data_IF_272540401400
#
_entry.id   IF_272540401400
#
_cell.length_a   1.000
_cell.length_b   1.000
_cell.length_c   1.000
_cell.angle_alpha   90.00
_cell.angle_beta   90.00
_cell.angle_gamma   90.00
#
_symmetry.space_group_name_H-M   'P 1'
#
loop_
_entity.id
_entity.type
_entity.pdbx_description
1 polymer ?
#
# COMPACT_ATOMS: atom_id res chain seq x y z
N UNK A 1 -9.64 3.77 1.81
CA UNK A 1 -9.26 1.95 1.19
C UNK A 1 -10.45 1.11 1.90
N UNK A 2 -10.64 1.48 3.20
CA UNK A 2 -11.77 0.23 4.00
C UNK A 2 -12.99 0.88 3.49
N UNK A 3 -13.47 1.63 2.71
CA UNK A 3 -14.91 2.15 2.56
C UNK A 3 -15.11 1.17 2.32
N UNK A 4 -16.44 0.40 2.43
CA UNK A 4 -17.05 -0.68 1.66
C UNK A 4 -18.02 -0.05 0.46
N UNK A 5 -18.12 1.16 0.27
CA UNK A 5 -19.22 1.83 -0.52
C UNK A 5 -18.59 2.06 -1.91
N UNK A 6 -16.87 2.07 -1.81
CA UNK A 6 -15.92 2.57 -2.61
C UNK A 6 -15.15 1.63 -3.06
N UNK A 7 -15.16 0.76 -1.67
CA UNK A 7 -14.19 -1.02 -2.60
C UNK A 7 -15.25 -2.11 -2.36
N UNK A 8 -16.08 -2.40 -2.95
CA UNK A 8 -17.05 -3.25 -3.01
C UNK A 8 -16.15 -4.43 -2.63
N UNK A 9 -15.25 -4.70 -3.32
CA UNK A 9 -14.88 -6.35 -3.03
C UNK A 9 -13.53 -6.28 -2.21
N UNK A 10 -14.36 -6.65 -0.89
CA UNK A 10 -13.51 -6.74 0.38
C UNK A 10 -12.36 -5.93 0.69
N UNK A 11 -12.95 -4.29 1.26
CA UNK A 11 -12.10 -3.21 1.78
C UNK A 11 -10.90 -4.18 2.23
N UNK A 12 -10.94 -4.62 3.46
CA UNK A 12 -10.14 -5.02 4.03
C UNK A 12 -9.23 -5.64 3.87
N UNK A 13 -9.58 -6.49 2.70
CA UNK A 13 -8.26 -7.50 1.85
C UNK A 13 -7.41 -7.19 1.16
N UNK A 14 -6.23 -7.27 1.42
CA UNK A 14 -4.42 -6.89 0.92
C UNK A 14 -4.94 -7.83 -0.69
N UNK A 15 -5.56 -6.96 -1.82
CA UNK A 15 -5.85 -7.67 -2.83
C UNK A 15 -5.58 -6.59 -4.26
N UNK A 16 -4.15 -6.45 -4.49
CA UNK A 16 -3.78 -6.11 -5.07
C UNK A 16 -3.90 -5.99 -6.88
N UNK A 17 -4.56 -7.34 -7.14
CA UNK A 17 -4.79 -7.48 -8.09
C UNK A 17 -5.93 -6.05 -8.83
N UNK A 18 -6.86 -5.35 -7.97
CA UNK A 18 -7.78 -4.19 -7.95
C UNK A 18 -7.70 -3.63 -8.70
N UNK A 19 -6.19 -3.29 -8.96
CA UNK A 19 -5.38 -2.16 -9.59
C UNK A 19 -5.00 -2.49 -10.52
N UNK A 20 -5.25 -4.11 -11.07
CA UNK A 20 -4.86 -4.42 -12.47
C UNK A 20 -5.85 -3.68 -13.44
N UNK A 21 -5.61 -3.03 -14.34
CA UNK A 21 -6.21 -2.64 -16.01
C UNK A 21 -7.06 -1.57 -15.37
N UNK A 22 -7.11 -0.97 -13.89
CA UNK A 22 -7.63 -0.18 -13.53
C UNK A 22 -7.33 1.37 -13.59
N UNK A 23 -7.85 2.43 -13.41
CA UNK A 23 -7.53 4.19 -13.85
C UNK A 23 -7.14 4.40 -13.14
N UNK A 24 -7.15 4.45 -11.72
CA UNK A 24 -7.05 4.45 -10.45
C UNK A 24 -5.15 4.70 -10.30
N UNK A 25 -4.87 5.78 -9.60
CA UNK A 25 -3.44 6.12 -9.61
C UNK A 25 -3.73 6.99 -8.33
N UNK A 26 -2.68 6.81 -7.45
CA UNK A 26 -2.43 7.81 -6.45
C UNK A 26 -1.86 9.24 -6.41
N UNK A 27 -1.94 9.72 -7.52
CA UNK A 27 -1.59 11.41 -8.20
C UNK A 27 -2.89 12.09 -8.13
N UNK A 28 -3.27 11.65 -6.85
CA UNK A 28 -4.77 12.91 -6.22
C UNK A 28 -5.79 13.00 -6.63
N UNK A 29 -5.84 12.51 -8.48
CA UNK A 29 -7.09 12.56 -8.91
C UNK A 29 -7.96 11.77 -9.16
N UNK A 30 -7.90 10.52 -8.36
CA UNK A 30 -8.62 9.68 -8.01
C UNK A 30 -8.95 9.87 -6.01
N UNK A 31 -10.12 9.93 -5.57
CA UNK A 31 -10.60 10.32 -4.25
C UNK A 31 -10.40 9.34 -3.53
N UNK A 32 -10.79 7.89 -4.41
CA UNK A 32 -10.78 6.50 -3.90
C UNK A 32 -9.58 6.20 -2.89
N UNK A 33 -8.35 6.35 -3.44
CA UNK A 33 -7.07 6.57 -3.30
C UNK A 33 -5.62 7.91 -2.78
N UNK A 34 -6.08 8.61 -2.14
CA UNK A 34 -5.31 9.67 -2.03
C UNK A 34 -4.57 9.69 -0.87
N UNK A 35 -3.15 8.62 -0.81
CA UNK A 35 -2.17 8.64 0.17
C UNK A 35 -0.97 9.32 0.22
N UNK A 36 -1.27 10.11 -0.71
CA UNK A 36 0.11 11.17 -0.44
C UNK A 36 -1.26 12.36 -0.36
N UNK A 37 -2.10 12.34 -0.80
CA UNK A 37 -3.19 13.99 -0.57
C UNK A 37 -3.16 14.63 -1.99
N UNK A 38 -4.04 15.49 -2.49
CA UNK A 38 -4.91 15.96 -3.14
C UNK A 38 -4.35 17.73 -3.21
N UNK A 39 -4.23 18.07 -4.27
CA UNK A 39 -4.05 19.74 -5.04
C UNK A 39 -2.53 20.36 -4.48
N UNK A 40 -2.82 21.40 -4.01
CA UNK A 40 -1.49 21.96 -3.76
C UNK A 40 -1.29 21.95 -2.64
N UNK A 41 -1.21 21.03 -1.70
CA UNK A 41 -0.79 20.71 -0.48
C UNK A 41 -0.34 19.05 -0.42
N UNK A 42 -0.25 18.58 -1.29
CA UNK A 42 -0.04 17.03 -2.03
C UNK A 42 1.37 17.14 -1.69
N UNK A 43 2.05 15.86 -1.29
CA UNK A 43 3.40 15.46 -0.62
C UNK A 43 4.30 15.65 -2.02
N UNK A 44 4.66 16.38 -2.01
CA UNK A 44 6.28 16.80 -2.50
C UNK A 44 6.87 15.79 -2.98
N UNK A 45 6.90 14.84 -2.23
CA UNK A 45 7.71 13.72 -2.43
C UNK A 45 7.37 12.51 -3.39
N UNK A 46 6.63 12.53 -3.58
CA UNK A 46 5.47 11.77 -4.58
C UNK A 46 6.87 11.47 -5.48
N UNK A 47 7.24 11.54 -6.92
CA UNK A 47 8.18 11.08 -7.46
C UNK A 47 9.49 10.33 -6.61
N UNK A 48 9.68 10.91 -5.92
CA UNK A 48 10.56 10.28 -5.14
C UNK A 48 9.96 8.74 -4.79
N UNK A 49 8.87 9.08 -4.10
CA UNK A 49 8.67 7.47 -2.97
C UNK A 49 8.09 6.65 -4.37
N UNK A 50 7.51 7.01 -5.22
CA UNK A 50 7.18 6.05 -6.50
C UNK A 50 8.64 5.60 -6.45
N UNK A 51 9.68 5.97 -7.44
CA UNK A 51 10.87 5.16 -7.75
C UNK A 51 11.97 4.43 -6.78
N UNK A 52 11.49 4.94 -5.81
CA UNK A 52 11.76 4.32 -4.49
C UNK A 52 11.45 2.90 -3.64
N UNK A 53 10.38 3.07 -4.31
CA UNK A 53 9.06 1.75 -3.59
C UNK A 53 9.60 0.94 -4.82
N UNK A 54 9.60 0.86 -5.85
CA UNK A 54 9.77 -0.09 -6.78
C UNK A 54 10.45 -0.45 -7.40
N UNK A 55 11.98 0.17 -7.07
CA UNK A 55 13.34 -0.22 -7.08
C UNK A 55 13.69 -1.02 -6.15
N UNK A 56 13.10 -0.47 -4.80
CA UNK A 56 14.11 -1.30 -3.32
C UNK A 56 13.00 -2.70 -3.39
N UNK A 57 11.38 -2.73 -3.82
CA UNK A 57 10.95 -4.43 -3.83
C UNK A 57 11.18 -4.84 -5.11
N UNK A 58 11.92 -4.24 -6.06
CA UNK A 58 11.96 -4.99 -7.01
C UNK A 58 13.29 -5.79 -6.84
N UNK A 59 14.43 -5.12 -5.98
CA UNK A 59 15.77 -5.66 -5.60
C UNK A 59 15.57 -6.56 -4.32
N UNK A 60 14.31 -6.36 -3.62
CA UNK A 60 14.26 -7.44 -2.38
C UNK A 60 13.72 -8.65 -3.18
N UNK A 61 12.65 -8.69 -4.64
CA UNK A 61 11.71 -10.00 -4.60
C UNK A 61 12.73 -10.34 -5.92
N UNK A 62 14.01 -10.04 -6.16
CA UNK A 62 15.01 -10.60 -7.05
C UNK A 62 16.29 -11.41 -6.07
N UNK A 63 16.75 -10.51 -5.15
CA UNK A 63 17.91 -10.85 -4.50
C UNK A 63 17.65 -12.10 -3.61
N UNK A 64 16.15 -12.01 -3.15
CA UNK A 64 16.35 -12.56 -1.62
C UNK A 64 14.27 -13.50 -1.69
N UNK A 65 14.55 -15.12 -1.27
CA UNK A 65 13.68 -15.66 -0.81
C UNK A 65 12.86 -15.83 0.34
N UNK A 66 11.80 -15.14 0.61
CA UNK A 66 11.45 -14.34 1.77
C UNK A 66 10.25 -15.72 2.11
N UNK A 67 10.92 -16.17 3.74
CA UNK A 67 9.67 -17.51 4.23
C UNK A 67 9.77 -16.95 5.75
N UNK A 68 9.12 -17.16 6.22
CA UNK A 68 8.47 -16.74 7.95
C UNK A 68 9.33 -17.65 8.47
N UNK A 69 9.99 -17.41 9.98
CA UNK A 69 10.53 -18.06 10.81
C UNK A 69 9.82 -19.16 11.51
N UNK A 70 10.45 -20.78 11.25
CA UNK A 70 9.29 -21.67 11.82
C UNK A 70 8.39 -21.66 12.75
N UNK A 71 8.70 -20.76 13.89
CA UNK A 71 7.94 -20.10 15.27
C UNK A 71 7.03 -19.04 14.95
N UNK A 72 7.19 -18.43 13.82
CA UNK A 72 5.67 -17.24 13.30
C UNK A 72 4.96 -17.69 12.65
N UNK A 73 3.95 -17.95 13.09
CA UNK A 73 2.50 -18.41 12.02
C UNK A 73 1.96 -16.58 11.71
N UNK A 74 1.04 -17.33 10.67
CA UNK A 74 0.08 -15.52 10.43
C UNK A 74 -0.99 -15.44 11.73
N UNK A 75 -1.26 -16.01 12.16
CA UNK A 75 -2.18 -15.61 13.75
C UNK A 75 -0.94 -15.00 14.38
N UNK A 76 0.21 -15.47 14.04
CA UNK A 76 0.83 -15.20 16.17
C UNK A 76 1.63 -13.46 15.58
N UNK A 77 1.33 -13.21 14.21
CA UNK A 77 2.04 -11.93 13.81
C UNK A 77 0.83 -10.41 14.01
N UNK A 78 1.38 -9.66 14.88
CA UNK A 78 0.07 -8.35 15.23
C UNK A 78 0.56 -7.84 13.85
N UNK A 79 -1.10 -7.64 13.16
CA UNK A 79 -1.48 -6.96 12.05
C UNK A 79 -2.15 -5.74 12.26
N UNK A 80 -1.98 -5.29 13.81
CA UNK A 80 -3.27 -4.02 13.68
C UNK A 80 -1.77 -2.92 13.79
N UNK A 81 -2.69 -1.81 13.24
CA UNK A 81 -2.37 -0.58 13.01
C UNK A 81 -2.38 0.03 14.15
N UNK A 82 -1.32 0.72 14.28
CA UNK A 82 -0.52 1.63 15.39
C UNK A 82 -0.83 3.07 14.82
N UNK A 83 -1.48 4.02 15.55
CA UNK A 83 -1.85 5.26 15.08
C UNK A 83 -0.84 6.19 15.11
N UNK A 84 -0.55 6.85 14.43
CA UNK A 84 0.95 8.20 14.04
C UNK A 84 0.66 8.85 12.97
N UNK A 85 1.73 9.56 12.97
CA UNK A 85 1.57 10.65 11.68
C UNK A 85 1.60 9.88 10.31
N UNK A 86 2.45 8.77 10.73
CA UNK A 86 2.58 7.28 9.83
C UNK A 86 2.04 6.12 10.21
N UNK A 87 1.25 5.38 9.76
CA UNK A 87 0.73 4.13 10.46
C UNK A 87 2.00 2.98 10.40
N UNK A 88 1.77 2.31 11.51
CA UNK A 88 3.20 1.34 11.74
C UNK A 88 2.97 0.06 12.23
#
# INVERSE_FOLDING_TARGET
>A
MGDPDVWVDEPNSFKPERFIGSKIDYKGQYYELIPFGAGRRMCAGVPLAHRMLHLTLGILLHQFDWSLDGNVTRDTIDWKDKLGISMR
#
